data_IF_972982177356
#
_entry.id   IF_972982177356
#
_cell.length_a   1.000
_cell.length_b   1.000
_cell.length_c   1.000
_cell.angle_alpha   90.00
_cell.angle_beta   90.00
_cell.angle_gamma   90.00
#
_symmetry.space_group_name_H-M   'P 1'
#
loop_
_entity.id
_entity.type
_entity.pdbx_description
1 polymer ?
#
# COMPACT_ATOMS: atom_id res chain seq x y z
N UNK A 1 38.05 41.50 -0.19
CA UNK A 1 36.33 41.50 -0.40
C UNK A 1 36.04 40.73 1.03
N UNK A 2 35.46 42.11 2.02
CA UNK A 2 35.36 41.15 3.47
C UNK A 2 34.02 40.62 3.95
N UNK A 3 34.68 40.23 5.00
CA UNK A 3 33.58 39.34 5.86
C UNK A 3 32.18 40.18 6.37
N UNK A 4 30.96 40.12 5.39
CA UNK A 4 29.70 40.73 6.02
C UNK A 4 29.48 40.45 7.74
N UNK A 5 29.61 41.28 8.39
CA UNK A 5 28.77 41.10 9.97
C UNK A 5 27.06 40.45 9.83
N UNK A 6 27.18 39.44 10.21
CA UNK A 6 25.78 39.47 10.37
C UNK A 6 25.06 39.98 11.46
N UNK A 7 24.50 40.93 10.87
CA UNK A 7 23.51 41.59 11.94
C UNK A 7 23.07 40.86 13.00
N UNK A 8 22.61 40.82 14.17
CA UNK A 8 21.86 40.57 15.14
C UNK A 8 20.29 40.95 14.76
N UNK A 9 19.61 39.93 13.99
CA UNK A 9 18.09 40.46 13.76
C UNK A 9 18.21 39.65 15.49
N UNK A 10 16.76 40.69 15.56
CA UNK A 10 16.62 40.21 17.16
C UNK A 10 15.33 38.95 16.85
N UNK A 11 15.27 37.64 18.29
CA UNK A 11 14.07 36.73 17.88
C UNK A 11 12.90 37.46 17.83
N UNK A 12 12.02 37.57 16.90
CA UNK A 12 10.68 38.09 17.29
C UNK A 12 10.17 36.51 17.66
N UNK A 13 10.30 36.84 19.07
CA UNK A 13 9.78 35.65 19.87
C UNK A 13 8.26 35.28 19.18
N UNK A 14 7.88 33.51 19.27
CA UNK A 14 6.47 33.34 18.99
C UNK A 14 5.70 33.56 20.08
N UNK A 15 4.63 34.14 19.54
CA UNK A 15 3.49 34.54 20.48
C UNK A 15 2.93 33.64 21.34
N UNK A 16 3.13 34.17 22.98
CA UNK A 16 2.24 32.88 23.77
C UNK A 16 1.14 33.25 24.39
N UNK A 17 0.71 31.67 24.49
CA UNK A 17 -0.29 32.29 25.35
C UNK A 17 -1.24 33.05 26.45
N UNK A 18 0.23 33.31 27.08
CA UNK A 18 0.78 34.37 28.29
C UNK A 18 0.53 36.18 27.93
N UNK A 19 1.19 35.93 26.43
CA UNK A 19 1.30 37.31 25.52
C UNK A 19 -0.55 37.88 25.24
N UNK A 20 -1.20 36.71 24.85
CA UNK A 20 -2.67 36.85 24.55
C UNK A 20 -3.31 37.05 25.79
N UNK A 21 -3.18 36.36 26.61
CA UNK A 21 -4.04 36.64 28.15
C UNK A 21 -3.73 38.23 28.66
N UNK A 22 -2.24 38.89 28.78
CA UNK A 22 -2.05 39.98 28.81
C UNK A 22 -2.63 40.90 28.25
N UNK A 23 -2.58 40.62 27.28
CA UNK A 23 -3.37 41.82 25.88
C UNK A 23 -4.68 41.49 25.91
N UNK A 24 -5.39 40.63 26.33
CA UNK A 24 -6.82 40.38 26.53
C UNK A 24 -7.64 40.81 27.38
N UNK A 25 -6.65 41.47 28.48
CA UNK A 25 -6.76 41.62 30.21
C UNK A 25 -7.57 40.75 30.72
N UNK A 26 -7.39 39.18 30.27
CA UNK A 26 -8.04 37.90 30.80
C UNK A 26 -6.67 36.88 31.69
N UNK A 27 -7.47 35.75 32.13
CA UNK A 27 -6.49 34.63 32.44
C UNK A 27 -5.71 33.82 31.36
N UNK A 28 -4.51 33.38 31.50
CA UNK A 28 -4.19 31.96 30.71
C UNK A 28 -5.28 31.23 30.90
N UNK A 29 -6.47 30.71 31.57
CA UNK A 29 -6.91 29.37 31.37
C UNK A 29 -7.80 30.05 30.27
N UNK A 30 -8.55 31.36 31.14
CA UNK A 30 -9.60 32.31 30.21
C UNK A 30 -9.31 32.40 28.84
N UNK A 31 -7.80 32.17 28.02
CA UNK A 31 -7.75 32.25 26.74
C UNK A 31 -7.88 30.97 26.22
N UNK A 32 -7.40 29.79 27.10
CA UNK A 32 -7.33 28.00 26.78
C UNK A 32 -8.73 28.16 26.71
N UNK A 33 -9.72 28.75 27.55
CA UNK A 33 -11.19 27.89 27.60
C UNK A 33 -11.69 28.71 26.10
N UNK A 34 -11.27 29.66 25.61
CA UNK A 34 -11.53 30.01 24.29
C UNK A 34 -11.66 29.60 22.84
N UNK A 35 -9.87 28.59 22.84
CA UNK A 35 -9.70 28.25 22.27
C UNK A 35 -9.84 26.60 22.45
N UNK A 36 -10.61 26.08 23.31
CA UNK A 36 -10.70 24.34 23.56
C UNK A 36 -12.23 23.68 23.82
N UNK A 37 -13.06 25.43 24.65
CA UNK A 37 -14.34 25.12 25.23
C UNK A 37 -15.10 26.46 25.40
N UNK A 38 -15.31 26.92 24.24
CA UNK A 38 -15.43 28.60 23.84
C UNK A 38 -17.18 28.66 24.64
N UNK A 39 -17.52 27.40 24.74
CA UNK A 39 -19.10 26.85 25.30
C UNK A 39 -19.47 28.11 27.02
N UNK A 40 -17.94 27.73 27.40
CA UNK A 40 -18.05 27.85 29.18
C UNK A 40 -17.52 29.57 29.44
N UNK A 41 -17.18 30.09 28.02
CA UNK A 41 -17.44 31.75 28.26
C UNK A 41 -18.55 32.52 27.62
N UNK A 42 -18.56 33.36 28.85
CA UNK A 42 -19.35 34.62 28.02
C UNK A 42 -18.90 35.29 26.83
N UNK A 43 -19.93 35.02 25.97
CA UNK A 43 -20.21 35.81 24.33
C UNK A 43 -18.92 36.95 24.46
N UNK A 44 -19.19 38.07 24.79
CA UNK A 44 -18.39 39.08 25.45
C UNK A 44 -16.95 38.89 25.38
N UNK A 45 -16.85 38.08 26.46
CA UNK A 45 -15.02 37.46 26.89
C UNK A 45 -14.54 36.90 25.68
N UNK A 46 -14.95 35.72 25.17
CA UNK A 46 -15.05 34.66 24.06
C UNK A 46 -14.77 35.40 22.93
N UNK A 47 -15.65 36.58 22.18
CA UNK A 47 -14.83 37.40 20.98
C UNK A 47 -13.96 38.37 21.32
N UNK A 48 -13.65 39.25 22.53
CA UNK A 48 -12.75 39.80 22.92
C UNK A 48 -11.29 39.03 22.49
N UNK A 49 -11.47 37.73 23.54
CA UNK A 49 -10.33 36.85 23.11
C UNK A 49 -10.01 36.20 21.73
N UNK A 50 -10.84 36.05 20.78
CA UNK A 50 -10.78 35.92 19.75
C UNK A 50 -10.23 36.49 19.03
N UNK A 51 -10.64 37.93 19.01
CA UNK A 51 -10.14 39.39 18.25
C UNK A 51 -8.35 39.36 18.76
N UNK A 52 -8.11 39.31 19.87
CA UNK A 52 -7.32 39.51 20.41
C UNK A 52 -5.78 38.49 19.39
N UNK A 53 -6.28 36.93 19.93
CA UNK A 53 -5.88 35.80 19.16
C UNK A 53 -5.54 35.83 17.44
N UNK A 54 -6.42 36.10 16.61
CA UNK A 54 -6.53 37.01 15.60
C UNK A 54 -4.99 37.87 15.15
N UNK A 55 -5.18 39.11 15.90
CA UNK A 55 -4.72 40.08 16.03
C UNK A 55 -2.76 39.81 16.08
N UNK A 56 -2.93 38.83 16.86
CA UNK A 56 -1.26 38.84 17.57
C UNK A 56 -1.14 37.36 16.80
N UNK A 57 -1.87 36.87 16.03
CA UNK A 57 -1.60 35.57 15.12
C UNK A 57 -0.95 34.22 16.12
N UNK A 58 -1.71 34.53 17.13
CA UNK A 58 -1.26 33.19 18.19
C UNK A 58 -1.65 32.20 17.77
N UNK A 59 -0.77 31.11 17.70
CA UNK A 59 -1.11 29.70 17.05
C UNK A 59 -0.89 28.84 18.05
N UNK A 60 -1.82 28.03 19.15
CA UNK A 60 -1.45 27.40 20.40
C UNK A 60 -0.47 26.23 19.94
N UNK A 61 0.83 26.29 20.83
CA UNK A 61 1.95 25.10 20.32
C UNK A 61 1.43 23.85 20.71
N UNK A 62 1.53 23.04 19.86
CA UNK A 62 1.51 21.58 19.73
C UNK A 62 1.66 20.58 21.15
N UNK A 63 3.36 20.92 21.45
CA UNK A 63 3.66 20.58 22.55
C UNK A 63 3.27 20.83 23.91
N UNK A 64 2.50 22.15 23.83
CA UNK A 64 1.83 22.88 25.11
C UNK A 64 0.13 21.75 25.57
N UNK A 65 0.12 21.38 24.17
CA UNK A 65 -0.80 20.75 23.90
C UNK A 65 -1.11 19.32 24.59
N UNK A 66 0.06 18.43 23.64
CA UNK A 66 -0.08 17.19 23.85
C UNK A 66 0.18 16.81 25.36
N UNK A 67 1.20 17.98 26.04
CA UNK A 67 1.42 18.03 27.96
C UNK A 67 0.41 17.75 28.47
N UNK A 68 -0.83 18.52 28.05
CA UNK A 68 -2.13 19.06 28.95
C UNK A 68 -3.06 17.50 28.60
N UNK A 69 -3.01 16.97 27.25
CA UNK A 69 -4.19 16.17 26.89
C UNK A 69 -3.97 14.87 26.51
N UNK A 70 -2.29 14.33 27.12
CA UNK A 70 -1.35 13.16 26.84
C UNK A 70 -1.65 12.78 25.69
N UNK A 71 -1.95 13.48 24.52
CA UNK A 71 -2.05 13.15 23.07
C UNK A 71 -1.63 14.00 22.29
N UNK A 72 -0.52 13.01 21.40
CA UNK A 72 -0.03 13.85 20.56
C UNK A 72 -0.73 14.41 19.09
N UNK A 73 -1.99 13.36 19.10
CA UNK A 73 -2.73 13.45 17.39
C UNK A 73 -1.94 13.34 16.49
N UNK A 74 -1.04 12.43 16.97
CA UNK A 74 -0.20 11.73 15.93
C UNK A 74 0.02 10.33 15.65
N UNK A 75 0.12 9.89 14.32
CA UNK A 75 -0.27 8.32 13.63
C UNK A 75 1.04 7.95 13.52
N UNK A 76 1.60 7.48 14.16
CA UNK A 76 3.38 7.23 13.07
C UNK A 76 3.16 5.76 12.38
N UNK A 77 3.70 6.60 10.88
CA UNK A 77 3.63 5.20 10.13
C UNK A 77 5.34 4.81 9.01
N UNK A 78 5.46 4.32 9.65
CA UNK A 78 7.20 3.93 8.86
C UNK A 78 6.70 3.37 7.27
N UNK A 79 8.01 4.05 6.56
CA UNK A 79 7.95 4.11 4.94
C UNK A 79 9.23 3.45 5.18
N UNK A 80 9.09 1.80 4.13
CA UNK A 80 10.31 1.23 3.99
C UNK A 80 10.71 2.10 2.67
N UNK A 81 12.14 2.70 2.38
CA UNK A 81 12.94 2.33 0.96
C UNK A 81 13.07 1.15 0.16
N UNK A 82 12.30 1.11 -0.71
CA UNK A 82 12.42 0.13 -1.81
C UNK A 82 13.50 0.59 -3.06
N UNK A 83 13.64 -0.26 -3.94
CA UNK A 83 14.59 0.09 -5.23
C UNK A 83 13.50 0.87 -6.32
N UNK A 84 11.97 0.05 -6.21
CA UNK A 84 10.83 0.65 -6.61
C UNK A 84 10.17 1.25 -5.86
N UNK A 85 9.64 2.46 -5.93
CA UNK A 85 8.25 3.08 -5.72
C UNK A 85 7.41 1.78 -5.92
N UNK A 86 6.07 1.42 -4.42
CA UNK A 86 4.99 0.84 -4.38
C UNK A 86 3.87 1.79 -4.71
N UNK A 87 3.50 1.62 -6.00
CA UNK A 87 2.43 2.97 -6.26
C UNK A 87 0.70 2.17 -5.57
N UNK A 88 0.54 1.18 -4.47
CA UNK A 88 -0.51 0.16 -4.29
C UNK A 88 0.16 1.55 -2.13
N UNK A 89 1.34 1.45 -2.11
CA UNK A 89 1.65 1.76 -0.66
C UNK A 89 1.57 3.60 -1.41
N UNK A 90 1.69 3.97 -2.02
CA UNK A 90 1.70 5.70 -2.34
C UNK A 90 0.14 5.46 -2.41
N UNK A 91 -0.91 5.34 -2.97
CA UNK A 91 -2.25 5.37 -2.71
C UNK A 91 -2.97 5.43 -1.47
N UNK A 92 -2.00 4.17 -0.70
CA UNK A 92 -2.45 3.76 0.44
C UNK A 92 -2.55 4.72 1.88
N UNK A 93 -0.98 5.40 1.54
CA UNK A 93 -0.76 6.54 2.21
C UNK A 93 -1.63 7.67 2.10
N UNK A 94 -2.17 8.21 1.01
CA UNK A 94 -3.28 9.27 0.59
C UNK A 94 -3.88 8.97 1.20
N UNK A 95 -5.44 7.80 1.30
CA UNK A 95 -6.11 7.49 1.73
C UNK A 95 -5.88 7.47 3.51
N UNK A 96 -5.10 6.87 3.78
CA UNK A 96 -4.72 6.89 5.42
C UNK A 96 -4.48 8.67 5.72
N UNK A 97 -3.71 9.46 5.39
CA UNK A 97 -3.43 10.76 5.56
C UNK A 97 -5.06 11.17 5.49
N UNK A 98 -5.80 11.04 4.29
CA UNK A 98 -7.17 11.57 4.25
C UNK A 98 -7.81 11.19 5.42
N UNK A 99 -8.21 10.06 5.72
CA UNK A 99 -8.77 9.45 6.53
C UNK A 99 -8.48 10.02 8.30
N UNK A 100 -7.22 10.19 8.56
CA UNK A 100 -6.32 10.72 9.99
C UNK A 100 -6.96 12.33 9.75
N UNK A 101 -6.86 12.71 8.46
CA UNK A 101 -7.39 14.42 8.86
C UNK A 101 -8.79 14.69 9.48
N UNK A 102 -9.73 13.89 8.75
CA UNK A 102 -11.35 13.58 8.80
C UNK A 102 -11.01 13.33 10.34
N UNK A 103 -10.78 12.43 11.15
CA UNK A 103 -10.87 12.06 12.15
C UNK A 103 -9.97 12.96 13.46
N UNK A 104 -8.92 14.27 12.56
CA UNK A 104 -8.41 15.27 13.54
C UNK A 104 -6.76 14.51 13.82
N UNK A 105 -6.60 13.52 13.26
CA UNK A 105 -5.07 13.17 13.70
C UNK A 105 -4.10 13.43 12.50
N UNK A 106 -3.02 13.47 12.16
CA UNK A 106 -2.02 13.84 11.14
C UNK A 106 -1.06 12.50 11.24
N UNK A 107 -0.47 12.34 9.99
CA UNK A 107 0.29 11.08 10.12
C UNK A 107 1.71 11.46 10.33
N UNK A 108 2.82 11.05 11.07
CA UNK A 108 4.09 11.07 10.97
C UNK A 108 5.21 9.78 10.38
N UNK A 109 5.43 10.01 8.89
CA UNK A 109 6.37 9.25 8.77
C UNK A 109 7.48 9.25 9.12
N UNK A 110 7.89 7.88 9.39
CA UNK A 110 9.49 7.83 9.70
C UNK A 110 10.03 6.63 8.67
N UNK A 111 11.81 6.88 8.45
CA UNK A 111 12.25 5.37 7.80
C UNK A 111 11.90 4.29 8.77
N UNK A 112 11.64 2.94 8.00
CA UNK A 112 11.70 1.95 8.43
C UNK A 112 13.03 1.45 7.24
N UNK A 113 14.17 0.57 7.91
CA UNK A 113 15.34 0.55 6.93
C UNK A 113 14.92 -0.99 6.42
N UNK A 114 15.37 -1.10 5.20
CA UNK A 114 15.30 -2.63 4.52
C UNK A 114 15.38 -3.76 5.30
N UNK A 115 14.57 -4.66 5.14
CA UNK A 115 14.99 -5.92 5.46
C UNK A 115 14.17 -6.42 6.87
N UNK A 116 14.66 -7.06 7.61
CA UNK A 116 13.79 -7.53 9.03
C UNK A 116 13.25 -6.42 9.49
N UNK A 117 12.34 -5.84 9.95
CA UNK A 117 11.56 -4.58 9.97
C UNK A 117 12.44 -4.34 11.82
N UNK A 118 13.28 -3.35 11.29
CA UNK A 118 14.23 -2.61 12.42
C UNK A 118 13.16 -2.05 13.41
N UNK A 119 12.99 -2.05 14.99
CA UNK A 119 11.90 -1.56 16.21
C UNK A 119 12.88 -0.17 16.58
N UNK A 120 14.12 0.03 15.70
CA UNK A 120 14.27 1.59 16.22
C UNK A 120 13.49 2.73 16.53
N UNK A 121 13.21 2.84 14.96
CA UNK A 121 12.22 3.95 14.55
C UNK A 121 10.50 4.15 15.27
N UNK A 122 10.15 3.01 15.95
CA UNK A 122 8.94 2.43 16.82
C UNK A 122 9.51 2.91 18.32
N UNK A 123 10.69 2.32 18.55
CA UNK A 123 11.36 2.73 19.68
C UNK A 123 11.31 3.80 20.18
N UNK A 124 11.99 4.92 19.49
CA UNK A 124 12.55 6.30 19.49
C UNK A 124 11.05 6.96 19.51
N UNK A 125 9.84 6.92 18.67
CA UNK A 125 8.94 7.68 18.70
C UNK A 125 8.21 7.18 20.12
N UNK A 126 8.21 5.85 20.49
CA UNK A 126 7.55 5.96 22.01
C UNK A 126 8.38 7.00 23.16
N UNK A 127 9.43 6.46 22.98
CA UNK A 127 10.37 7.61 23.94
C UNK A 127 10.04 9.04 24.09
N UNK A 128 9.82 9.78 22.88
CA UNK A 128 9.60 11.11 22.66
C UNK A 128 8.24 11.33 23.07
N UNK A 129 7.11 10.37 22.88
CA UNK A 129 5.93 10.51 22.86
C UNK A 129 5.47 11.38 22.10
N UNK A 130 6.11 11.17 20.92
CA UNK A 130 5.59 11.90 19.61
C UNK A 130 4.20 11.27 18.95
N UNK A 131 3.72 10.01 19.26
CA UNK A 131 2.80 9.36 18.62
C UNK A 131 2.07 8.60 19.64
N UNK A 132 0.12 8.37 19.02
CA UNK A 132 -0.45 8.01 19.96
C UNK A 132 -0.71 6.24 19.67
N UNK A 133 -0.08 6.48 18.57
CA UNK A 133 -0.39 5.06 17.91
C UNK A 133 0.25 4.34 17.27
N UNK A 134 0.74 3.47 15.96
CA UNK A 134 0.99 2.98 14.84
C UNK A 134 -0.08 2.52 13.53
N UNK A 135 0.25 2.84 12.23
CA UNK A 135 -0.25 1.63 11.32
C UNK A 135 0.98 1.31 10.85
N UNK A 136 0.61 -0.45 10.97
CA UNK A 136 1.65 -1.04 10.48
C UNK A 136 1.51 -1.54 8.93
N UNK A 137 2.02 -1.46 7.86
CA UNK A 137 2.29 -1.78 6.41
C UNK A 137 3.10 -2.90 6.37
N UNK A 138 3.47 -3.88 4.94
CA UNK A 138 3.99 -4.65 4.42
C UNK A 138 4.47 -5.60 5.69
N UNK A 139 3.40 -6.40 6.19
CA UNK A 139 3.21 -7.34 7.15
C UNK A 139 4.04 -8.66 6.59
N UNK A 140 5.21 -9.44 6.84
CA UNK A 140 5.39 -10.44 6.70
C UNK A 140 5.04 -11.64 7.21
N UNK A 141 5.79 -12.72 6.76
CA UNK A 141 5.79 -14.19 7.81
C UNK A 141 6.87 -13.96 8.71
N UNK A 142 7.04 -13.98 10.27
CA UNK A 142 7.77 -13.88 10.90
C UNK A 142 7.72 -12.15 11.45
N UNK A 143 7.00 -11.49 10.92
CA UNK A 143 6.95 -9.62 11.83
C UNK A 143 7.16 -9.26 12.72
N UNK A 144 8.14 -8.89 13.91
CA UNK A 144 8.25 -8.82 15.41
C UNK A 144 7.11 -7.95 15.62
N UNK A 145 6.62 -6.57 14.62
CA UNK A 145 6.27 -5.48 15.21
C UNK A 145 4.75 -5.64 15.77
N UNK A 146 3.75 -6.33 15.08
CA UNK A 146 3.13 -6.15 16.24
C UNK A 146 2.72 -6.92 17.50
N UNK A 147 3.59 -8.21 17.61
CA UNK A 147 3.74 -8.62 18.72
C UNK A 147 4.81 -7.64 19.95
N UNK A 148 6.07 -6.90 19.31
CA UNK A 148 6.37 -6.00 20.00
C UNK A 148 5.45 -5.22 20.65
N UNK A 149 5.11 -3.98 20.15
CA UNK A 149 4.25 -3.21 20.26
C UNK A 149 2.97 -3.54 21.09
N UNK A 150 2.19 -5.11 21.05
CA UNK A 150 1.31 -5.46 22.24
C UNK A 150 1.75 -5.67 23.38
N UNK A 151 3.76 -6.46 23.35
CA UNK A 151 3.99 -6.57 24.62
C UNK A 151 4.04 -5.13 25.81
N UNK A 152 4.28 -4.01 24.46
CA UNK A 152 4.10 -2.51 24.85
C UNK A 152 3.16 -2.01 25.70
N UNK A 153 1.81 -2.43 25.14
CA UNK A 153 0.87 -1.59 25.36
C UNK A 153 0.32 -0.42 24.55
N UNK A 154 1.26 -0.63 23.25
CA UNK A 154 1.17 0.40 22.03
C UNK A 154 -0.03 0.07 21.57
N UNK A 155 -1.43 1.27 21.82
CA UNK A 155 -1.80 1.01 20.25
C UNK A 155 -1.52 0.74 18.73
N UNK A 156 -1.97 -0.33 18.14
CA UNK A 156 -1.66 -0.44 16.48
C UNK A 156 -2.41 -0.98 15.78
N UNK A 157 -2.64 -0.78 14.33
CA UNK A 157 -3.35 -1.05 13.39
C UNK A 157 -2.63 -2.08 12.22
N UNK A 158 -2.74 -3.30 12.46
CA UNK A 158 -1.66 -3.90 10.62
C UNK A 158 -2.73 -3.10 9.44
N UNK A 159 -2.58 -2.98 8.30
CA UNK A 159 -2.76 -3.03 7.24
C UNK A 159 -1.85 -4.56 6.44
N UNK A 160 -2.98 -5.45 6.84
CA UNK A 160 -2.20 -6.81 6.74
C UNK A 160 -2.17 -7.47 8.21
N UNK A 161 -2.46 -8.57 8.38
CA UNK A 161 -2.86 -10.09 9.15
C UNK A 161 -1.25 -10.30 9.29
N UNK A 162 -1.41 -11.32 10.13
CA UNK A 162 -0.53 -12.13 10.78
C UNK A 162 -0.52 -13.18 10.16
N UNK A 163 0.89 -13.15 9.17
CA UNK A 163 1.02 -14.42 8.07
C UNK A 163 1.60 -15.80 9.07
N UNK A 164 1.66 -15.51 10.10
CA UNK A 164 2.49 -16.65 10.91
C UNK A 164 2.08 -16.70 12.60
N UNK A 165 1.39 -17.37 12.93
CA UNK A 165 1.58 -17.77 14.13
C UNK A 165 -0.15 -17.21 14.96
N UNK A 166 -0.53 -16.73 16.04
CA UNK A 166 -1.90 -16.59 16.93
C UNK A 166 -1.51 -15.34 16.41
N UNK A 167 -2.95 -14.65 15.70
CA UNK A 167 -2.98 -13.15 15.28
C UNK A 167 -2.81 -12.52 16.71
N UNK A 168 -2.24 -10.91 16.25
CA UNK A 168 -2.78 -10.23 17.88
C UNK A 168 -2.92 -9.04 17.23
N UNK A 169 -3.64 -8.37 17.81
CA UNK A 169 -4.44 -6.83 17.63
C UNK A 169 -5.70 -6.73 16.62
N UNK A 170 -5.53 -5.30 16.34
CA UNK A 170 -6.50 -5.12 14.77
C UNK A 170 -5.94 -4.99 13.44
N UNK A 171 -6.71 -5.56 12.57
CA UNK A 171 -6.30 -5.00 11.29
C UNK A 171 -7.27 -5.57 10.10
N UNK A 172 -6.75 -4.34 8.97
CA UNK A 172 -7.56 -4.40 8.15
C UNK A 172 -6.81 -5.28 6.81
N UNK A 173 -6.97 -6.30 6.06
CA UNK A 173 -6.44 -6.63 4.83
C UNK A 173 -7.37 -6.69 3.74
N UNK A 174 -6.67 -6.67 2.15
CA UNK A 174 -7.07 -7.00 1.24
C UNK A 174 -7.18 -8.97 0.72
N UNK A 175 -8.31 -9.53 0.68
CA UNK A 175 -8.22 -11.10 0.31
C UNK A 175 -7.67 -11.28 -0.89
N UNK A 176 -6.44 -10.99 -1.13
CA UNK A 176 -5.85 -11.76 -2.29
C UNK A 176 -5.79 -12.55 -2.98
N UNK A 177 -6.03 -13.91 -2.11
CA UNK A 177 -6.60 -14.83 -2.85
C UNK A 177 -8.08 -14.78 -3.84
N UNK A 178 -8.79 -14.33 -2.82
CA UNK A 178 -10.28 -14.08 -3.97
C UNK A 178 -9.73 -13.74 -4.98
N UNK A 179 -9.07 -12.29 -4.82
CA UNK A 179 -8.85 -11.07 -6.20
C UNK A 179 -8.28 -12.29 -7.11
N UNK A 180 -7.69 -13.00 -6.59
CA UNK A 180 -6.78 -13.71 -8.19
C UNK A 180 -7.61 -14.84 -7.96
N UNK A 181 -8.04 -15.78 -7.34
CA UNK A 181 -9.97 -16.37 -7.89
C UNK A 181 -10.58 -16.04 -8.91
N UNK A 182 -10.87 -14.79 -8.38
CA UNK A 182 -12.03 -14.10 -9.56
C UNK A 182 -11.38 -13.77 -10.91
N UNK A 183 -10.24 -13.37 -10.78
CA UNK A 183 -9.74 -13.83 -12.56
C UNK A 183 -9.09 -14.82 -12.68
N UNK A 184 -9.03 -15.47 -12.07
CA UNK A 184 -8.85 -17.43 -13.35
C UNK A 184 -10.70 -17.51 -13.44
N UNK A 185 -11.30 -17.00 -12.69
CA UNK A 185 -13.03 -17.60 -13.19
C UNK A 185 -13.19 -16.51 -14.17
N UNK A 186 -12.89 -15.50 -14.18
CA UNK A 186 -13.03 -14.48 -15.74
C UNK A 186 -12.22 -15.21 -17.02
N UNK A 187 -10.99 -15.28 -16.69
CA UNK A 187 -10.30 -15.91 -17.94
C UNK A 187 -10.71 -17.19 -18.36
N UNK A 188 -11.20 -18.42 -17.47
CA UNK A 188 -11.76 -19.46 -17.67
C UNK A 188 -13.28 -19.25 -18.46
N UNK A 189 -14.24 -17.73 -18.00
CA UNK A 189 -15.62 -17.85 -18.59
C UNK A 189 -15.16 -17.64 -20.08
N UNK A 190 -13.61 -16.85 -20.34
CA UNK A 190 -13.33 -16.69 -21.86
C UNK A 190 -12.78 -17.74 -22.75
N UNK A 191 -12.73 -18.82 -21.87
CA UNK A 191 -12.46 -20.31 -22.86
C UNK A 191 -10.82 -20.56 -22.25
N UNK A 192 -10.18 -19.52 -21.47
CA UNK A 192 -8.72 -20.09 -21.27
C UNK A 192 -8.67 -21.49 -20.55
N UNK A 193 -7.64 -22.09 -20.90
CA UNK A 193 -7.52 -23.22 -20.03
C UNK A 193 -5.64 -23.39 -19.60
N UNK A 194 -5.21 -22.79 -20.62
CA UNK A 194 -3.66 -23.04 -20.08
C UNK A 194 -3.24 -21.71 -19.66
N UNK A 195 -3.91 -21.30 -18.48
CA UNK A 195 -4.00 -19.79 -17.14
C UNK A 195 -2.35 -20.40 -16.61
N UNK A 196 -1.57 -19.01 -16.94
CA UNK A 196 -0.27 -19.53 -16.05
C UNK A 196 -0.46 -18.21 -14.98
N UNK A 197 0.32 -18.01 -13.95
CA UNK A 197 0.66 -17.36 -12.99
C UNK A 197 2.23 -16.62 -12.80
N UNK A 198 2.51 -15.46 -13.07
CA UNK A 198 3.68 -14.90 -12.59
C UNK A 198 3.42 -13.92 -11.37
N UNK A 199 4.00 -14.55 -10.39
CA UNK A 199 4.41 -14.09 -8.85
C UNK A 199 5.87 -13.98 -8.19
N UNK A 200 5.85 -13.04 -6.90
CA UNK A 200 6.95 -13.46 -6.43
C UNK A 200 7.18 -14.53 -6.17
N UNK A 201 9.17 -14.72 -5.42
CA UNK A 201 9.42 -15.78 -4.75
C UNK A 201 8.48 -16.22 -4.00
N UNK A 202 8.51 -17.56 -3.41
CA UNK A 202 7.74 -18.01 -2.86
C UNK A 202 8.22 -17.89 -1.11
N UNK A 203 7.56 -16.76 -0.31
CA UNK A 203 7.79 -17.19 1.34
C UNK A 203 8.60 -15.43 1.35
N UNK A 204 8.71 -14.48 -0.03
CA UNK A 204 9.47 -13.64 -0.12
C UNK A 204 8.38 -12.28 0.24
N UNK A 205 6.96 -12.78 -0.01
CA UNK A 205 5.90 -11.87 0.16
C UNK A 205 4.58 -12.48 0.22
N UNK A 206 4.09 -12.76 1.65
CA UNK A 206 3.36 -12.98 1.96
C UNK A 206 1.69 -13.03 1.93
N UNK A 207 1.75 -11.49 0.64
CA UNK A 207 0.49 -11.11 0.17
C UNK A 207 0.77 -11.78 -1.16
N UNK A 208 1.66 -11.76 -1.81
CA UNK A 208 2.13 -12.95 -2.69
C UNK A 208 1.94 -14.19 -2.73
N UNK A 209 2.21 -14.85 -2.12
CA UNK A 209 1.59 -16.27 -1.37
C UNK A 209 0.21 -16.47 -1.58
N UNK A 210 -0.42 -15.72 -0.71
CA UNK A 210 -2.14 -15.34 -0.85
C UNK A 210 -2.22 -15.34 -2.51
N UNK A 211 -1.73 -14.75 -2.97
CA UNK A 211 -2.76 -14.26 -4.37
C UNK A 211 -2.17 -15.63 -5.14
N UNK A 212 -0.81 -16.61 -5.23
CA UNK A 212 -0.38 -17.51 -5.81
C UNK A 212 -1.79 -18.85 -4.92
N UNK A 213 -2.19 -19.00 -4.04
CA UNK A 213 -2.83 -19.94 -3.43
C UNK A 213 -4.20 -19.34 -4.02
N UNK A 214 -4.69 -18.34 -4.13
CA UNK A 214 -6.26 -18.11 -4.85
C UNK A 214 -6.13 -18.60 -5.95
N UNK A 215 -4.99 -18.40 -6.95
CA UNK A 215 -5.07 -19.25 -8.21
C UNK A 215 -5.00 -20.54 -8.69
N UNK A 216 -4.09 -20.69 -7.46
CA UNK A 216 -3.71 -22.60 -7.74
C UNK A 216 -4.91 -23.12 -7.12
N UNK A 217 -6.03 -22.17 -6.43
CA UNK A 217 -7.56 -22.94 -5.41
C UNK A 217 -8.28 -23.04 -6.74
N UNK A 218 -8.31 -22.17 -7.40
CA UNK A 218 -9.13 -21.89 -9.32
C UNK A 218 -8.94 -22.42 -9.88
N UNK A 219 -7.54 -22.65 -10.01
CA UNK A 219 -7.63 -23.70 -11.32
C UNK A 219 -7.60 -25.31 -10.81
N UNK A 220 -7.15 -25.46 -9.60
CA UNK A 220 -7.70 -27.10 -9.07
C UNK A 220 -9.33 -27.23 -9.32
N UNK A 221 -10.00 -26.16 -8.76
CA UNK A 221 -11.20 -26.26 -8.69
C UNK A 221 -12.25 -26.44 -10.48
N UNK A 222 -11.48 -25.84 -11.31
CA UNK A 222 -11.80 -26.26 -12.40
C UNK A 222 -10.93 -27.43 -13.33
N UNK A 223 -10.32 -28.09 -12.38
CA UNK A 223 -9.62 -28.90 -13.09
C UNK A 223 -8.49 -28.96 -14.13
N UNK A 224 -8.10 -27.74 -13.75
CA UNK A 224 -6.91 -27.11 -14.71
C UNK A 224 -5.34 -27.42 -14.44
N UNK A 225 -4.19 -27.37 -15.74
CA UNK A 225 -3.31 -28.31 -14.66
C UNK A 225 -2.29 -26.63 -14.16
N UNK A 226 -1.25 -27.17 -13.38
CA UNK A 226 -0.55 -25.76 -12.98
C UNK A 226 0.99 -26.22 -13.41
N UNK A 227 1.31 -27.40 -13.20
CA UNK A 227 2.39 -27.73 -13.63
C UNK A 227 3.22 -26.91 -14.50
N UNK A 228 4.14 -26.37 -14.16
CA UNK A 228 5.05 -25.62 -15.51
C UNK A 228 4.31 -24.55 -15.88
N UNK A 229 3.24 -23.92 -14.94
CA UNK A 229 2.03 -22.54 -15.41
C UNK A 229 2.78 -21.84 -14.14
N UNK A 230 3.71 -21.93 -13.32
CA UNK A 230 4.02 -20.67 -12.27
C UNK A 230 5.16 -20.10 -12.74
N UNK A 231 5.48 -18.64 -12.90
CA UNK A 231 7.26 -18.51 -12.94
C UNK A 231 6.99 -17.81 -11.30
N UNK A 232 8.14 -17.23 -11.12
CA UNK A 232 8.99 -16.27 -9.88
C UNK A 232 9.52 -15.32 -10.77
N UNK A 233 9.69 -13.82 -9.85
CA UNK A 233 9.71 -12.67 -10.08
C UNK A 233 10.15 -11.85 -8.72
N UNK A 234 11.35 -11.14 -8.99
CA UNK A 234 11.07 -9.49 -7.99
C UNK A 234 10.34 -8.31 -8.57
N UNK A 235 9.89 -7.63 -7.82
CA UNK A 235 8.98 -6.58 -8.17
C UNK A 235 9.71 -5.40 -9.64
N UNK A 236 10.20 -6.06 -10.13
CA UNK A 236 10.81 -5.30 -11.24
C UNK A 236 10.19 -5.37 -13.07
N UNK A 237 10.20 -4.51 -13.99
CA UNK A 237 9.71 -4.96 -14.85
C UNK A 237 10.82 -5.90 -16.29
N UNK A 238 12.04 -6.05 -15.73
CA UNK A 238 13.02 -6.50 -16.58
C UNK A 238 13.35 -7.60 -16.06
N UNK A 239 13.29 -8.07 -14.59
CA UNK A 239 13.35 -9.41 -14.35
C UNK A 239 11.97 -9.92 -14.32
N UNK A 240 10.86 -9.49 -14.29
CA UNK A 240 8.95 -9.74 -14.51
C UNK A 240 8.97 -10.46 -16.69
N UNK A 241 9.93 -9.78 -17.03
CA UNK A 241 10.24 -10.03 -18.82
C UNK A 241 10.89 -11.48 -18.93
N UNK A 242 12.36 -11.21 -18.26
CA UNK A 242 12.49 -12.70 -18.23
C UNK A 242 11.90 -13.79 -17.65
N UNK A 243 11.42 -13.89 -16.65
CA UNK A 243 10.21 -15.00 -15.80
C UNK A 243 9.14 -15.16 -16.87
N UNK A 244 8.81 -14.39 -17.40
CA UNK A 244 7.13 -14.55 -17.93
C UNK A 244 7.67 -15.71 -19.41
N UNK A 245 9.05 -15.11 -19.97
CA UNK A 245 9.25 -15.87 -21.29
C UNK A 245 9.42 -17.67 -21.43
N UNK A 246 9.41 -18.44 -20.32
CA UNK A 246 9.08 -19.54 -20.20
C UNK A 246 7.71 -20.55 -20.51
N UNK A 247 6.84 -19.72 -19.53
CA UNK A 247 5.52 -19.55 -19.15
C UNK A 247 4.85 -19.32 -20.90
N UNK A 248 5.12 -18.36 -21.11
CA UNK A 248 4.52 -17.81 -23.08
C UNK A 248 5.37 -19.16 -24.19
N UNK A 249 6.36 -19.23 -24.01
CA UNK A 249 6.72 -20.39 -24.62
C UNK A 249 6.65 -22.03 -24.02
N UNK A 250 5.99 -22.10 -23.12
CA UNK A 250 5.14 -23.56 -22.42
C UNK A 250 3.62 -22.97 -23.41
N UNK A 251 3.08 -22.11 -24.02
CA UNK A 251 1.90 -22.24 -24.45
C UNK A 251 0.85 -21.39 -23.84
N UNK A 252 1.22 -20.72 -23.00
CA UNK A 252 0.05 -20.15 -21.83
C UNK A 252 -0.68 -18.93 -22.82
N UNK A 253 -1.90 -19.02 -22.66
CA UNK A 253 -2.68 -18.98 -23.28
C UNK A 253 -3.21 -17.18 -22.45
N UNK A 254 -2.91 -17.38 -20.83
CA UNK A 254 -3.27 -16.20 -20.49
C UNK A 254 -2.19 -15.83 -19.50
N UNK A 255 -1.65 -15.09 -18.66
CA UNK A 255 -1.24 -14.54 -17.53
C UNK A 255 -2.00 -13.70 -16.51
N UNK A 256 -1.88 -14.10 -15.44
CA UNK A 256 -2.12 -13.95 -14.38
C UNK A 256 -1.14 -13.45 -13.02
N UNK A 257 -0.89 -11.92 -13.30
CA UNK A 257 0.64 -11.41 -12.68
C UNK A 257 0.17 -11.01 -11.18
N UNK A 258 1.03 -11.49 -10.36
CA UNK A 258 0.91 -11.04 -8.55
C UNK A 258 0.63 -9.18 -8.53
N UNK A 259 1.21 -8.64 -9.41
CA UNK A 259 1.08 -6.92 -8.99
C UNK A 259 0.82 -6.32 -11.02
N UNK A 260 1.00 -5.44 -11.01
CA UNK A 260 0.69 -4.34 -12.71
C UNK A 260 1.91 -4.17 -12.60
N UNK A 261 3.07 -3.94 -11.66
CA UNK A 261 4.28 -4.59 -12.05
C UNK A 261 5.06 -5.54 -12.96
N UNK A 262 4.38 -6.43 -12.55
CA UNK A 262 5.11 -7.46 -13.20
C UNK A 262 3.87 -8.25 -14.43
N UNK A 263 2.69 -7.42 -14.42
CA UNK A 263 2.44 -7.38 -15.97
C UNK A 263 3.13 -6.90 -17.28
N UNK A 264 3.50 -5.48 -16.34
CA UNK A 264 4.35 -4.64 -17.61
C UNK A 264 4.95 -5.74 -18.05
N UNK A 265 5.84 -6.41 -17.46
CA UNK A 265 6.84 -7.02 -17.86
C UNK A 265 6.86 -8.36 -19.01
N UNK A 266 5.03 -9.03 -18.84
CA UNK A 266 4.35 -9.62 -19.80
C UNK A 266 3.97 -8.58 -21.05
N UNK A 267 3.85 -7.52 -21.10
CA UNK A 267 3.40 -6.51 -21.92
C UNK A 267 4.89 -6.54 -22.62
N UNK A 268 5.74 -5.67 -22.11
CA UNK A 268 6.80 -5.53 -22.65
C UNK A 268 7.89 -7.42 -23.87
N UNK A 269 7.49 -8.24 -22.76
CA UNK A 269 7.80 -9.24 -23.69
C UNK A 269 7.13 -9.96 -25.00
N UNK A 270 5.68 -9.81 -24.72
CA UNK A 270 4.37 -9.65 -25.66
C UNK A 270 4.93 -8.53 -26.88
N UNK A 271 5.21 -7.54 -26.89
CA UNK A 271 5.84 -6.75 -27.89
C UNK A 271 7.25 -6.88 -28.59
N UNK A 272 7.95 -7.32 -27.93
CA UNK A 272 9.23 -8.00 -28.19
C UNK A 272 8.87 -9.26 -29.11
N UNK A 273 7.74 -10.16 -28.88
CA UNK A 273 7.40 -11.39 -29.37
C UNK A 273 6.41 -10.51 -30.67
N UNK A 274 6.62 -9.34 -31.25
CA UNK A 274 5.24 -9.08 -32.34
C UNK A 274 3.95 -9.39 -31.67
N UNK A 275 3.34 -9.69 -30.62
CA UNK A 275 2.01 -10.20 -29.73
C UNK A 275 1.60 -9.18 -28.80
N UNK A 276 0.43 -9.25 -29.27
CA UNK A 276 -0.44 -8.07 -28.23
C UNK A 276 -0.91 -8.94 -27.29
N UNK A 277 -1.21 -8.41 -25.94
CA UNK A 277 -2.03 -8.95 -24.68
C UNK A 277 -3.38 -8.83 -25.46
N UNK A 278 -3.95 -9.62 -24.25
CA UNK A 278 -5.39 -9.84 -24.77
C UNK A 278 -5.54 -10.30 -25.60
N UNK A 279 -5.23 -9.91 -27.12
CA UNK A 279 -5.32 -10.54 -28.58
C UNK A 279 -5.13 -12.23 -28.48
N UNK A 280 -3.26 -12.03 -28.28
CA UNK A 280 -2.67 -13.00 -28.48
C UNK A 280 -2.07 -14.26 -27.18
N UNK A 281 -2.59 -13.40 -26.01
CA UNK A 281 -2.07 -14.22 -24.51
C UNK A 281 -3.01 -13.01 -23.71
N UNK A 282 -4.22 -13.63 -22.84
CA UNK A 282 -4.40 -12.48 -22.17
C UNK A 282 -3.75 -12.47 -21.01
N UNK A 283 -3.90 -10.79 -20.49
CA UNK A 283 -3.02 -10.35 -19.02
C UNK A 283 -4.23 -10.07 -18.20
N UNK A 284 -3.72 -10.49 -16.63
CA UNK A 284 -4.18 -9.67 -16.01
C UNK A 284 -3.45 -9.37 -14.75
N UNK A 285 -3.38 -8.19 -14.08
CA UNK A 285 -2.35 -7.45 -13.04
C UNK A 285 -3.65 -7.63 -11.58
N UNK A 286 -3.19 -6.62 -10.91
CA UNK A 286 -3.24 -6.93 -9.50
C UNK A 286 -2.79 -5.55 -8.99
N UNK A 287 -3.62 -4.91 -8.26
CA UNK A 287 -3.07 -3.31 -7.60
C UNK A 287 -4.38 -1.95 -8.14
N UNK A 288 -4.92 -2.23 -9.59
CA UNK A 288 -5.38 -1.66 -10.19
C UNK A 288 -4.86 -0.07 -10.43
N UNK A 289 -3.51 -0.14 -10.48
CA UNK A 289 -2.47 1.24 -10.42
C UNK A 289 -2.55 2.31 -11.51
N UNK A 290 -2.40 3.46 -11.14
CA UNK A 290 -2.92 4.50 -12.43
C UNK A 290 -2.21 3.61 -13.91
N UNK A 291 -1.19 3.25 -13.85
CA UNK A 291 -0.59 2.67 -15.27
C UNK A 291 -1.44 1.57 -15.49
N UNK A 292 -2.54 0.73 -15.15
CA UNK A 292 -3.35 0.10 -15.87
C UNK A 292 -4.08 0.50 -17.38
N UNK A 293 -4.93 1.25 -16.37
CA UNK A 293 -5.88 2.25 -17.41
C UNK A 293 -4.80 2.88 -18.91
N UNK A 294 -3.49 3.47 -18.45
CA UNK A 294 -2.68 3.91 -19.45
C UNK A 294 -2.13 3.17 -20.62
N UNK A 295 -2.45 1.85 -20.52
CA UNK A 295 -1.76 0.90 -21.25
C UNK A 295 -2.12 0.69 -22.56
N UNK A 296 -1.79 0.06 -23.81
CA UNK A 296 -2.89 -0.34 -24.55
C UNK A 296 -2.14 -1.57 -25.24
N UNK A 297 -3.37 -2.50 -25.46
CA UNK A 297 -4.62 -2.80 -24.86
C UNK A 297 -4.30 -2.08 -23.33
N UNK A 298 -5.64 -1.50 -22.72
CA UNK A 298 -5.79 -0.93 -20.81
C UNK A 298 -5.96 -2.47 -20.38
N UNK A 299 -5.36 -2.52 -19.48
CA UNK A 299 -4.94 -3.83 -18.33
C UNK A 299 -5.91 -4.18 -17.46
N UNK A 300 -6.41 -5.35 -17.47
CA UNK A 300 -7.48 -6.02 -16.82
C UNK A 300 -6.53 -5.91 -15.60
N UNK A 301 -7.29 -5.59 -14.09
CA UNK A 301 -6.55 -5.48 -12.88
C UNK A 301 -7.23 -6.16 -11.96
N UNK A 302 -6.87 -6.46 -10.70
CA UNK A 302 -7.62 -6.83 -9.50
C UNK A 302 -7.41 -5.57 -9.01
N UNK A 303 -8.57 -4.61 -8.74
CA UNK A 303 -8.37 -3.52 -7.69
C UNK A 303 -8.72 -3.22 -6.41
N UNK A 304 -7.29 -3.02 -5.60
CA UNK A 304 -7.78 -3.38 -4.34
C UNK A 304 -8.59 -2.02 -3.40
N UNK A 305 -9.29 -1.92 -2.57
CA UNK A 305 -10.08 -1.18 -1.68
C UNK A 305 -9.57 0.11 -1.04
N UNK A 306 -8.19 0.46 -1.38
CA UNK A 306 -7.54 1.15 -0.84
C UNK A 306 -7.97 2.30 0.27
N UNK A 307 -8.79 3.07 -0.42
CA UNK A 307 -9.91 4.20 0.46
C UNK A 307 -10.67 3.68 1.47
N UNK A 308 -10.90 2.41 1.58
CA UNK A 308 -11.87 1.88 2.25
C UNK A 308 -10.51 1.23 3.26
N UNK A 309 -9.42 0.45 3.01
CA UNK A 309 -8.45 0.31 3.93
C UNK A 309 -8.31 0.98 4.81
N UNK A 310 -7.56 2.26 4.10
CA UNK A 310 -7.52 3.60 5.12
C UNK A 310 -8.00 4.44 6.47
N UNK A 311 -9.71 4.52 5.58
CA UNK A 311 -10.48 4.55 6.80
C UNK A 311 -10.87 3.30 7.88
N UNK A 312 -10.76 2.00 7.24
CA UNK A 312 -10.71 1.25 8.70
C UNK A 312 -10.05 1.11 9.91
N UNK A 313 -8.48 0.99 8.65
CA UNK A 313 -7.35 1.69 9.67
C UNK A 313 -6.98 2.53 10.72
N UNK A 314 -7.65 3.54 10.37
CA UNK A 314 -8.18 5.05 11.22
C UNK A 314 -8.94 4.87 12.58
N UNK A 315 -10.34 3.86 11.70
CA UNK A 315 -11.36 3.99 12.51
C UNK A 315 -10.52 2.64 13.97
N UNK A 316 -10.25 1.92 13.38
CA UNK A 316 -9.63 0.78 14.45
C UNK A 316 -8.64 1.00 15.36
N UNK A 317 -7.83 2.17 14.75
CA UNK A 317 -6.49 2.66 15.68
C UNK A 317 -7.15 3.20 16.68
N UNK A 318 -8.26 4.45 16.39
CA UNK A 318 -8.95 5.34 17.26
C UNK A 318 -9.64 4.76 18.02
N UNK A 319 -10.65 3.79 17.91
CA UNK A 319 -11.25 2.91 18.62
C UNK A 319 -10.17 2.34 19.54
N UNK A 320 -8.97 1.64 19.42
CA UNK A 320 -8.12 0.79 20.29
C UNK A 320 -8.04 2.18 21.33
N UNK A 321 -7.05 3.13 20.85
CA UNK A 321 -7.04 3.86 21.53
C UNK A 321 -7.86 4.57 22.68
N UNK A 322 -9.04 4.73 22.34
CA UNK A 322 -10.32 4.91 23.22
C UNK A 322 -10.35 4.10 24.29
N UNK A 323 -10.47 2.30 23.41
CA UNK A 323 -10.81 1.40 24.56
C UNK A 323 -10.12 0.38 24.49
N UNK A 324 -8.63 0.55 25.06
CA UNK A 324 -7.67 -0.31 25.02
C UNK A 324 -7.65 -1.92 25.00
N UNK A 325 -8.68 -2.11 25.81
CA UNK A 325 -9.24 -3.53 26.47
C UNK A 325 -9.74 -4.00 25.60
N UNK A 326 -10.29 -3.91 24.68
CA UNK A 326 -11.77 -4.06 23.96
C UNK A 326 -11.47 -5.46 23.04
N UNK A 327 -11.87 -5.89 22.37
CA UNK A 327 -11.83 -7.39 21.49
C UNK A 327 -10.90 -6.37 20.07
N UNK A 328 -10.23 -7.21 19.64
CA UNK A 328 -9.59 -6.72 18.62
C UNK A 328 -10.60 -7.29 17.52
N UNK A 329 -10.78 -6.25 16.21
CA UNK A 329 -11.03 -6.39 15.32
C UNK A 329 -10.57 -6.63 14.05
N UNK A 330 -10.87 -7.46 12.91
CA UNK A 330 -10.19 -7.81 11.87
C UNK A 330 -11.05 -8.02 10.58
N UNK A 331 -10.80 -7.45 9.87
CA UNK A 331 -11.63 -6.96 8.32
C UNK A 331 -10.57 -7.24 7.52
N UNK A 332 -11.12 -8.78 6.84
CA UNK A 332 -10.70 -8.78 5.30
C UNK A 332 -11.54 -8.21 4.07
N UNK A 333 -11.30 -7.54 3.30
CA UNK A 333 -11.90 -7.22 2.43
C UNK A 333 -11.36 -7.59 1.11
N UNK A 334 -12.82 -7.66 -0.15
CA UNK A 334 -12.61 -8.17 -1.03
C UNK A 334 -12.49 -7.54 -2.43
N UNK A 335 -11.07 -7.61 -2.79
CA UNK A 335 -11.09 -6.60 -4.05
C UNK A 335 -12.09 -7.04 -4.84
N UNK A 336 -12.19 -6.09 -6.00
CA UNK A 336 -13.19 -6.03 -7.47
C UNK A 336 -11.70 -6.26 -8.75
N UNK A 337 -12.68 -7.60 -9.78
CA UNK A 337 -11.73 -7.17 -10.90
C UNK A 337 -11.88 -6.25 -12.09
N UNK A 338 -11.56 -5.79 -12.26
CA UNK A 338 -12.19 -4.32 -13.23
C UNK A 338 -11.20 -4.62 -14.59
N UNK A 339 -12.06 -5.10 -15.47
CA UNK A 339 -12.13 -5.53 -16.94
C UNK A 339 -11.88 -4.59 -17.94
N UNK A 340 -10.61 -4.90 -18.64
CA UNK A 340 -10.28 -3.69 -19.76
C UNK A 340 -10.07 -5.06 -20.80
N UNK A 341 -8.89 -4.36 -21.94
CA UNK A 341 -8.55 -4.92 -23.34
C UNK A 341 -7.79 -6.07 -23.27
N UNK A 342 -6.95 -5.94 -22.38
CA UNK A 342 -5.78 -6.90 -22.04
C UNK A 342 -6.33 -8.48 -21.89
N UNK A 343 -8.03 -8.76 -21.62
CA UNK A 343 -8.79 -9.73 -21.39
C UNK A 343 -9.50 -10.26 -22.19
N UNK A 344 -8.86 -11.06 -23.09
CA UNK A 344 -9.99 -11.22 -24.18
C UNK A 344 -10.20 -13.03 -24.55
N UNK A 345 -11.36 -13.27 -25.10
CA UNK A 345 -11.95 -14.16 -25.42
C UNK A 345 -10.71 -15.45 -26.10
N UNK A 346 -10.71 -16.70 -25.86
CA UNK A 346 -9.80 -17.26 -26.60
C UNK A 346 -9.93 -17.33 -28.57
N UNK A 347 -9.11 -16.98 -29.26
CA UNK A 347 -9.44 -16.95 -30.91
C UNK A 347 -10.12 -15.76 -31.23
N UNK A 348 -10.29 -14.49 -30.60
CA UNK A 348 -11.37 -12.93 -30.71
C UNK A 348 -10.47 -12.51 -31.43
N UNK A 349 -9.41 -12.69 -32.53
CA UNK A 349 -8.77 -12.36 -33.42
C UNK A 349 -9.54 -12.35 -35.09
N UNK A 350 -10.60 -11.64 -35.19
CA UNK A 350 -11.27 -10.64 -36.44
C UNK A 350 -12.11 -11.09 -36.74
N UNK A 351 -13.34 -10.33 -35.56
CA UNK A 351 -14.58 -8.75 -36.09
C UNK A 351 -13.82 -7.13 -36.39
N UNK A 352 -13.35 -7.41 -37.11
CA UNK A 352 -13.15 -5.55 -37.67
C UNK A 352 -14.95 -5.09 -37.90
N UNK A 353 -15.20 -4.19 -36.54
CA UNK A 353 -16.44 -3.34 -36.66
C UNK A 353 -16.04 -1.89 -36.26
N UNK A 354 -15.61 -0.88 -36.55
CA UNK A 354 -15.79 0.40 -35.94
C UNK A 354 -17.14 0.38 -34.80
N UNK A 355 -16.86 0.58 -33.76
CA UNK A 355 -17.89 1.10 -32.96
C UNK A 355 -18.66 2.45 -33.35
N UNK A 356 -19.49 2.22 -34.34
CA UNK A 356 -21.00 3.40 -35.09
C UNK A 356 -21.29 3.73 -33.91
N UNK A 357 -21.52 5.12 -33.75
CA UNK A 357 -22.22 5.24 -32.23
C UNK A 357 -23.37 4.86 -32.23
N UNK A 358 -23.76 4.52 -30.48
CA UNK A 358 -24.96 4.27 -30.15
C UNK A 358 -25.95 5.81 -29.68
N UNK A 359 -26.57 6.27 -30.09
CA UNK A 359 -27.25 6.81 -29.33
C UNK A 359 -28.22 6.38 -28.23
N UNK A 360 -28.13 7.15 -27.31
CA UNK A 360 -29.38 6.96 -25.82
C UNK A 360 -30.58 6.43 -26.72
N UNK A 361 -31.23 5.36 -26.57
CA UNK A 361 -32.47 5.45 -26.61
C UNK A 361 -33.21 5.78 -25.33
N UNK A 362 -34.27 7.27 -25.56
CA UNK A 362 -35.51 7.46 -24.59
C UNK A 362 -36.48 6.90 -25.74
N UNK A 363 -36.83 6.12 -24.75
CA UNK A 363 -38.52 5.67 -24.63
C UNK A 363 -39.12 6.26 -23.67
N UNK A 364 -39.98 7.27 -24.18
CA UNK A 364 -41.28 7.99 -23.18
C UNK A 364 -42.75 7.26 -23.89
N UNK A 365 -43.27 7.29 -22.94
CA UNK A 365 -44.77 7.48 -22.90
C UNK A 365 -45.32 7.88 -21.32
N UNK A 366 -45.64 8.96 -21.40
CA UNK A 366 -47.08 9.70 -21.84
C UNK A 366 -47.92 9.66 -20.35
N UNK A 367 -48.49 10.88 -20.42
CA UNK A 367 -49.77 11.22 -19.39
C UNK A 367 -49.13 11.77 -17.82
N UNK A 368 -49.28 13.08 -17.62
CA UNK A 368 -50.64 14.26 -18.07
C UNK A 368 -50.49 15.46 -17.27
N UNK A 369 -50.94 16.36 -17.61
CA UNK A 369 -51.56 17.79 -16.66
C UNK A 369 -50.66 18.89 -16.67
N UNK A 370 -50.78 19.89 -17.06
CA UNK A 370 -50.97 21.11 -16.82
C UNK A 370 -50.40 22.41 -16.25
N UNK A 371 -50.36 23.17 -16.14
CA UNK A 371 -49.82 24.40 -16.00
C UNK A 371 -48.72 25.30 -15.68
N UNK A 372 -48.48 26.39 -15.76
CA UNK A 372 -48.64 27.61 -16.12
C UNK A 372 -47.41 28.76 -16.24
N UNK A 373 -47.15 29.86 -16.85
CA UNK A 373 -46.16 30.86 -16.64
C UNK A 373 -44.95 30.40 -16.74
N UNK A 374 -43.26 31.59 -17.55
CA UNK A 374 -43.36 32.56 -17.97
C UNK A 374 -42.75 33.14 -17.09
N UNK A 375 -41.63 33.74 -18.10
CA UNK A 375 -40.85 34.99 -17.38
C UNK A 375 -39.45 34.68 -18.97
N UNK A 376 -39.27 35.90 -19.29
CA UNK A 376 -38.34 36.54 -20.28
C UNK A 376 -37.32 36.79 -19.73
N UNK A 377 -36.00 36.45 -20.67
CA UNK A 377 -34.45 36.60 -20.32
C UNK A 377 -33.72 36.60 -20.85
N UNK A 378 -33.61 37.55 -21.89
CA UNK A 378 -32.70 37.70 -23.38
C UNK A 378 -31.14 38.04 -22.79
N UNK A 379 -30.15 37.22 -23.80
CA UNK A 379 -29.29 37.71 -24.58
C UNK A 379 -28.38 37.08 -25.36
N UNK A 380 -28.03 37.47 -26.19
CA UNK A 380 -27.31 37.45 -27.52
C UNK A 380 -25.92 38.01 -27.79
N UNK A 381 -24.81 37.24 -28.37
CA UNK A 381 -24.00 37.45 -28.63
C UNK A 381 -22.61 37.01 -28.13
N UNK A 382 -21.81 36.08 -29.66
CA UNK A 382 -21.98 36.15 -30.81
C UNK A 382 -20.28 36.88 -31.54
N UNK A 383 -19.90 35.61 -32.12
CA UNK A 383 -18.47 35.91 -32.59
C UNK A 383 -17.11 35.89 -32.33
N UNK A 384 -16.23 35.17 -32.82
CA UNK A 384 -15.71 34.73 -34.53
C UNK A 384 -14.88 33.80 -34.71
N UNK A 385 -14.28 33.37 -35.22
CA UNK A 385 -12.89 33.30 -36.18
C UNK A 385 -11.64 33.44 -36.03
N UNK A 386 -10.89 31.84 -36.51
CA UNK A 386 -9.87 31.74 -37.67
C UNK A 386 -8.49 32.46 -36.98
N UNK A 387 -6.71 32.00 -37.39
CA UNK A 387 -6.75 31.00 -38.18
C UNK A 387 -5.11 31.68 -38.68
N UNK A 388 -4.39 30.43 -39.17
CA UNK A 388 -3.16 30.71 -40.08
C UNK A 388 -1.85 30.27 -38.44
N UNK A 389 -0.46 29.77 -38.86
CA UNK A 389 -0.26 28.90 -39.82
C UNK A 389 0.94 28.97 -39.94
N UNK A 390 1.58 27.31 -40.41
CA UNK A 390 2.74 27.21 -41.53
C UNK A 390 4.18 26.86 -40.43
N UNK A 391 4.70 25.92 -40.97
CA UNK A 391 6.58 25.02 -40.68
C UNK A 391 7.18 25.66 -42.02
N UNK A 392 8.48 25.79 -42.04
CA UNK A 392 9.62 25.09 -42.08
C UNK A 392 10.59 24.65 -41.09
N UNK A 393 11.39 23.65 -41.36
CA UNK A 393 11.47 22.45 -42.33
C UNK A 393 13.14 22.53 -42.77
N UNK A 394 13.98 22.24 -41.62
CA UNK A 394 15.41 21.40 -42.74
C UNK A 394 15.90 20.52 -41.37
N UNK A 395 16.31 19.35 -41.64
CA UNK A 395 17.63 18.35 -41.45
C UNK A 395 18.70 18.23 -42.49
N UNK A 396 19.72 18.16 -42.66
CA UNK A 396 20.51 16.62 -42.75
C UNK A 396 21.15 15.99 -42.19
N UNK A 397 21.71 15.19 -42.14
CA UNK A 397 22.94 14.10 -42.30
C UNK A 397 24.27 14.95 -41.50
N UNK A 398 24.99 13.76 -41.28
CA UNK A 398 25.14 12.30 -40.89
C UNK A 398 26.38 11.92 -40.35
N UNK A 399 26.63 10.74 -40.33
CA UNK A 399 28.12 9.72 -39.74
C UNK A 399 29.07 9.95 -39.22
N UNK A 400 29.43 9.37 -38.19
CA UNK A 400 30.21 8.17 -38.12
C UNK A 400 30.58 7.99 -37.02
N UNK A 401 30.83 6.64 -36.55
CA UNK A 401 31.77 5.74 -35.68
C UNK A 401 33.30 5.74 -36.49
N UNK A 402 34.43 5.59 -35.97
CA UNK A 402 34.62 4.01 -35.48
C UNK A 402 35.94 4.05 -34.51
N UNK A 403 35.72 2.53 -33.92
CA UNK A 403 36.44 1.13 -33.64
C UNK A 403 37.75 2.04 -32.40
N UNK A 404 37.27 0.72 -30.98
CA UNK A 404 38.61 0.09 -30.84
C UNK A 404 40.20 0.34 -30.09
N UNK A 405 40.17 -0.62 -29.02
CA UNK A 405 41.35 -0.63 -28.29
C UNK A 405 41.45 -1.31 -26.99
N UNK A 406 41.60 -2.28 -27.39
CA UNK A 406 42.13 -3.35 -26.32
C UNK A 406 43.33 -2.75 -25.42
N UNK A 407 43.36 -3.16 -24.12
CA UNK A 407 44.52 -3.69 -23.24
C UNK A 407 44.22 -4.18 -22.04
N UNK A 408 44.51 -5.57 -21.94
CA UNK A 408 44.84 -6.46 -20.49
C UNK A 408 46.05 -6.06 -19.88
N UNK A 409 45.92 -6.10 -18.58
CA UNK A 409 46.94 -6.67 -17.50
C UNK A 409 46.50 -6.99 -16.36
N UNK A 410 47.09 -7.84 -16.07
CA UNK A 410 47.39 -8.64 -14.70
C UNK A 410 47.98 -7.70 -13.39
N UNK A 411 47.75 -8.22 -12.03
CA UNK A 411 48.28 -8.10 -11.03
C UNK A 411 47.61 -8.05 -9.90
N UNK A 412 47.72 -8.60 -8.78
CA UNK A 412 48.39 -10.19 -8.09
C UNK A 412 48.24 -9.76 -6.35
N UNK A 413 48.49 -11.02 -6.30
CA UNK A 413 47.96 -11.16 -4.53
C UNK A 413 48.64 -10.49 -3.39
N UNK A 414 48.48 -10.45 -2.15
CA UNK A 414 48.44 -9.82 -1.31
C UNK A 414 48.07 -10.08 0.03
N UNK A 415 47.89 -11.19 0.84
CA UNK A 415 47.97 -11.76 1.89
C UNK A 415 47.59 -10.20 3.22
N UNK A 416 47.03 -10.83 4.02
CA UNK A 416 47.09 -10.89 5.73
C UNK A 416 46.38 -12.18 6.38
N UNK A 417 47.17 -13.01 6.55
CA UNK A 417 46.26 -14.22 7.25
C UNK A 417 46.83 -13.85 8.78
N UNK A 418 46.00 -13.86 9.77
CA UNK A 418 45.86 -14.15 11.49
C UNK A 418 44.68 -14.39 12.45
N UNK A 419 44.44 -15.40 12.58
CA UNK A 419 45.00 -16.66 13.42
C UNK A 419 44.42 -17.18 14.36
N UNK A 420 43.50 -18.40 14.34
CA UNK A 420 43.66 -18.76 15.59
C UNK A 420 43.55 -20.78 15.08
N UNK A 421 44.48 -21.10 16.18
CA UNK A 421 44.99 -22.66 16.19
C UNK A 421 43.50 -23.91 16.50
N UNK A 422 43.58 -25.06 16.40
CA UNK A 422 42.54 -25.60 16.68
C UNK A 422 43.31 -26.88 17.10
N UNK A 423 42.12 -27.55 18.33
CA UNK A 423 42.90 -28.73 19.06
C UNK A 423 43.30 -28.97 20.42
N UNK A 424 42.28 -29.37 21.21
CA UNK A 424 41.87 -30.93 21.66
C UNK A 424 41.42 -31.19 22.41
N UNK A 425 40.64 -32.66 21.67
CA UNK A 425 40.13 -34.01 22.04
C UNK A 425 40.44 -34.10 24.11
N UNK A 426 39.36 -34.57 24.35
CA UNK A 426 39.23 -35.78 24.90
C UNK A 426 38.47 -36.09 25.77
N UNK A 427 37.56 -37.16 26.04
CA UNK A 427 37.05 -37.88 27.21
C UNK A 427 37.61 -38.88 28.22
N UNK A 428 37.95 -38.91 28.72
CA UNK A 428 36.35 -40.15 29.43
C UNK A 428 36.04 -40.40 30.89
N UNK A 429 34.67 -40.55 31.48
CA UNK A 429 34.85 -41.16 32.73
C UNK A 429 33.39 -41.89 33.15
N UNK A 430 33.05 -42.94 33.62
CA UNK A 430 31.54 -43.64 33.96
C UNK A 430 32.14 -43.99 35.03
N UNK A 431 30.80 -44.08 36.37
CA UNK A 431 30.27 -44.96 37.31
C UNK A 431 28.40 -44.80 38.17
N UNK A 432 28.02 -45.63 37.45
CA UNK A 432 27.06 -46.20 38.11
C UNK A 432 26.45 -45.60 39.62
N UNK A 433 24.97 -46.10 39.90
CA UNK A 433 24.42 -47.35 39.73
C UNK A 433 22.65 -47.49 40.32
N UNK A 434 21.95 -48.05 39.67
CA UNK A 434 20.59 -48.70 40.72
C UNK A 434 19.77 -47.84 41.00
N UNK A 435 18.14 -48.41 40.70
CA UNK A 435 17.22 -48.95 41.02
C UNK A 435 16.40 -48.48 41.84
N UNK A 436 14.86 -48.61 41.53
CA UNK A 436 13.95 -49.38 41.20
C UNK A 436 12.51 -49.33 40.86
N UNK A 437 11.44 -50.02 40.22
CA UNK A 437 10.45 -50.19 40.12
C UNK A 437 10.16 -51.29 40.73
N UNK A 438 8.52 -50.98 41.58
CA UNK A 438 7.69 -51.67 40.97
C UNK A 438 6.47 -50.70 40.88
N UNK A 439 5.26 -51.01 40.16
CA UNK A 439 4.31 -52.22 39.32
C UNK A 439 2.99 -52.43 40.25
N UNK A 440 2.07 -52.66 39.59
CA UNK A 440 0.55 -52.95 39.79
C UNK A 440 -0.85 -52.10 39.18
N UNK A 441 -0.77 -52.35 38.05
CA UNK A 441 -1.81 -53.60 37.36
C UNK A 441 -3.05 -54.06 38.39
N UNK A 442 -4.89 -53.65 37.79
CA UNK A 442 -5.22 -54.48 36.55
C UNK A 442 -5.97 -53.92 36.49
N UNK A 443 -6.97 -54.21 35.34
CA UNK A 443 -8.43 -54.34 34.84
C UNK A 443 -9.26 -53.86 35.28
N UNK A 444 -10.58 -53.84 33.93
CA UNK A 444 -10.94 -54.36 33.12
C UNK A 444 -12.27 -53.49 32.23
N UNK A 445 -12.58 -54.01 30.91
CA UNK A 445 -13.85 -54.28 30.30
C UNK A 445 -15.25 -53.56 30.55
N UNK A 446 -16.01 -53.59 30.04
CA UNK A 446 -16.59 -54.06 28.51
C UNK A 446 -18.27 -53.28 28.66
N UNK A 447 -18.80 -52.56 27.36
CA UNK A 447 -19.65 -53.44 26.59
C UNK A 447 -20.66 -52.46 26.05
N UNK A 448 -20.54 -51.79 24.55
CA UNK A 448 -21.73 -52.23 23.89
C UNK A 448 -23.12 -51.23 23.88
N UNK A 449 -23.38 -50.64 22.73
CA UNK A 449 -24.38 -50.51 21.97
C UNK A 449 -25.63 -50.05 21.99
N UNK A 450 -26.44 -49.27 20.94
CA UNK A 450 -25.92 -49.84 19.43
C UNK A 450 -26.03 -47.91 18.78
#
# INVERSE_FOLDING_TARGET
MPRSSRSTSAKGGQVTLTMVAARAGVSPQTVSNAINSPAMLRPETLERVSRVIEEMGYRPSRAAQTLRTRSSRLIGYGVQPGPASSPVLDRFLHALSQAADEAGYRILLFAAPPGLPSLDGYEELLDQHEVDGFVLSGTEHGDPRQAWLAKRDVPFVGFGRMWSGRQIGDWVDVDGASGTDAAVEHLVSLGHRRIAFLGWERGSSAAGDDRAEGWLRAMRRHGLPTRGRRAQSVNEIDAARTAVRPLLDGGATAVIAASDMLALGCYQTLRERGAAPGRDVAVVGFDDSPTAGLLFPALTSVAQPLEEVGRECVRLLLARIGAPDAAPERLLLEPSLVVRDSAQAVGGGATGGRPTGVAPVNGGSADGSSADNGGAGSNASGSGSASSGSVPGSSPADNNSPAQGSSASSSSAGSSAAGSRSAHSSAPGSDSAVGDAPSGSASAESALAE
#
